data_IF_380235594020
#
_entry.id   IF_380235594020
#
_cell.length_a   1.000
_cell.length_b   1.000
_cell.length_c   1.000
_cell.angle_alpha   90.00
_cell.angle_beta   90.00
_cell.angle_gamma   90.00
#
_symmetry.space_group_name_H-M   'P 1'
#
loop_
_entity.id
_entity.type
_entity.pdbx_description
1 polymer ?
#
# COMPACT_ATOMS: atom_id res chain seq x y z
N UNK A 1 -10.00 28.98 -0.54
CA UNK A 1 -9.50 28.35 0.19
C UNK A 1 -9.36 28.11 1.93
N UNK A 2 -9.29 27.03 2.15
CA UNK A 2 -9.86 27.05 3.57
C UNK A 2 -8.60 27.72 4.46
N UNK A 3 -8.75 28.56 5.72
CA UNK A 3 -7.59 29.17 6.48
C UNK A 3 -6.82 27.48 6.95
N UNK A 4 -5.35 27.94 6.40
CA UNK A 4 -4.44 26.68 7.16
C UNK A 4 -4.24 26.84 8.27
N UNK A 5 -4.18 25.65 9.25
CA UNK A 5 -4.19 25.52 11.04
C UNK A 5 -2.79 26.22 11.26
N UNK A 6 -3.42 26.73 12.46
CA UNK A 6 -1.92 27.58 13.30
C UNK A 6 -0.86 27.09 13.02
N UNK A 7 -1.29 25.48 13.49
CA UNK A 7 0.36 24.49 13.38
C UNK A 7 0.95 24.28 12.55
N UNK A 8 -0.09 24.15 10.84
CA UNK A 8 0.91 24.18 9.95
C UNK A 8 1.22 25.38 9.06
N UNK A 9 0.54 26.82 9.26
CA UNK A 9 1.45 27.63 9.17
C UNK A 9 2.96 27.97 9.52
N UNK A 10 3.25 27.85 9.86
CA UNK A 10 4.89 27.98 10.06
C UNK A 10 5.62 27.03 9.37
N UNK A 11 5.06 26.06 9.33
CA UNK A 11 5.77 24.84 8.46
C UNK A 11 5.59 25.30 7.32
N UNK A 12 4.57 25.82 6.62
CA UNK A 12 4.55 25.94 4.99
C UNK A 12 5.41 27.57 4.75
N UNK A 13 5.27 28.45 5.83
CA UNK A 13 6.40 29.85 5.76
C UNK A 13 7.66 29.20 5.32
N UNK A 14 8.30 27.99 6.01
CA UNK A 14 9.06 27.59 5.96
C UNK A 14 9.91 27.04 5.06
N UNK A 15 8.68 25.93 4.32
CA UNK A 15 8.82 25.10 3.28
C UNK A 15 8.81 26.20 1.93
N UNK A 16 8.32 26.86 1.78
CA UNK A 16 8.19 27.60 0.46
C UNK A 16 9.39 28.60 0.03
N UNK A 17 10.57 28.20 0.96
CA UNK A 17 11.90 29.17 0.47
C UNK A 17 12.47 28.24 -0.69
N UNK A 18 12.55 27.31 -0.89
CA UNK A 18 13.15 26.42 -2.09
C UNK A 18 11.92 25.40 -2.82
N UNK A 19 12.25 25.55 -4.38
CA UNK A 19 11.16 24.65 -4.96
C UNK A 19 11.81 23.09 -4.95
N UNK A 20 12.75 22.95 -4.70
CA UNK A 20 13.22 21.59 -4.27
C UNK A 20 14.41 21.50 -3.44
N UNK A 21 14.24 20.27 -2.38
CA UNK A 21 15.08 20.14 -1.52
C UNK A 21 15.88 18.36 -1.88
N UNK A 22 17.05 18.12 -1.15
CA UNK A 22 18.05 17.18 -1.38
C UNK A 22 16.85 16.40 -0.50
N UNK A 23 17.07 14.87 -1.16
CA UNK A 23 16.55 14.02 -0.11
C UNK A 23 16.95 13.90 1.38
N UNK A 24 18.02 14.05 1.65
CA UNK A 24 18.66 13.81 3.02
C UNK A 24 17.94 14.97 4.10
N UNK A 25 17.66 16.70 3.53
CA UNK A 25 17.54 17.86 3.80
C UNK A 25 15.70 17.55 4.21
N UNK A 26 14.92 17.12 3.01
CA UNK A 26 13.93 16.56 2.83
C UNK A 26 13.17 15.32 4.26
N UNK A 27 13.83 14.90 4.22
CA UNK A 27 14.08 13.75 5.33
C UNK A 27 14.11 14.56 6.99
N UNK A 28 15.85 15.56 7.18
CA UNK A 28 15.95 16.21 7.94
C UNK A 28 14.44 16.87 8.72
N UNK A 29 13.99 17.69 7.69
CA UNK A 29 12.45 18.31 7.92
C UNK A 29 11.28 17.47 8.48
N UNK A 30 11.10 16.56 7.64
CA UNK A 30 10.07 15.58 8.24
C UNK A 30 10.61 15.28 9.71
N UNK A 31 11.53 14.94 9.98
CA UNK A 31 11.82 14.21 11.07
C UNK A 31 12.09 14.94 12.43
N UNK A 32 12.26 16.35 12.01
CA UNK A 32 12.36 17.47 12.95
C UNK A 32 10.97 18.22 13.13
N UNK A 33 9.75 17.66 12.07
CA UNK A 33 8.25 18.51 12.39
C UNK A 33 7.54 17.01 12.72
N UNK A 34 7.99 16.31 13.16
CA UNK A 34 6.74 15.40 13.51
C UNK A 34 5.91 15.32 14.50
N UNK A 35 4.98 15.03 14.77
CA UNK A 35 3.99 15.21 15.10
C UNK A 35 3.92 14.24 16.82
N UNK A 36 3.95 14.54 17.81
CA UNK A 36 3.96 14.00 19.51
C UNK A 36 2.87 12.99 19.45
N UNK A 37 1.74 13.32 18.93
CA UNK A 37 0.39 12.73 19.59
C UNK A 37 0.38 11.34 18.41
N UNK A 38 1.00 10.98 17.31
CA UNK A 38 0.68 9.39 16.99
C UNK A 38 1.92 9.73 15.80
N UNK A 39 1.75 8.30 15.15
CA UNK A 39 3.42 8.18 14.27
C UNK A 39 2.99 8.73 13.28
N UNK A 40 3.69 9.25 12.36
CA UNK A 40 3.06 9.81 11.28
C UNK A 40 3.97 8.94 9.68
N UNK A 41 3.19 8.61 9.17
CA UNK A 41 3.49 7.90 7.81
C UNK A 41 4.69 8.89 7.06
N UNK A 42 5.32 8.31 6.54
CA UNK A 42 6.55 8.89 5.09
C UNK A 42 5.88 8.62 3.91
N UNK A 43 5.27 9.55 3.16
CA UNK A 43 4.15 8.83 2.08
C UNK A 43 5.19 9.48 0.54
N UNK A 44 5.13 9.33 -0.73
CA UNK A 44 6.04 9.73 -2.17
C UNK A 44 4.70 9.60 -2.96
N UNK A 45 4.69 11.39 -3.57
CA UNK A 45 3.89 11.08 -4.82
C UNK A 45 4.47 11.63 -5.79
N UNK A 46 4.64 10.70 -7.01
CA UNK A 46 5.64 10.93 -8.11
C UNK A 46 4.54 11.33 -9.21
N UNK A 47 4.81 12.32 -9.99
CA UNK A 47 3.62 12.58 -10.96
C UNK A 47 4.66 11.74 -12.31
N UNK A 48 3.83 10.97 -13.05
CA UNK A 48 4.52 10.09 -14.09
C UNK A 48 4.58 10.39 -15.28
N UNK A 49 3.35 11.59 -15.55
CA UNK A 49 3.40 12.29 -17.07
C UNK A 49 2.57 11.41 -17.92
N UNK A 50 1.77 10.26 -17.35
CA UNK A 50 1.31 9.57 -18.42
C UNK A 50 -0.23 10.06 -18.26
N UNK A 51 -1.09 9.74 -19.73
CA UNK A 51 -2.40 9.84 -19.65
C UNK A 51 -3.38 8.01 -18.89
N UNK A 52 -3.93 8.50 -17.62
CA UNK A 52 -4.41 7.17 -17.07
C UNK A 52 -5.66 6.93 -17.62
N UNK A 53 -6.37 7.80 -18.54
CA UNK A 53 -7.60 7.22 -19.40
C UNK A 53 -7.14 6.08 -20.31
N UNK A 54 -5.69 6.01 -20.83
CA UNK A 54 -5.26 5.22 -21.88
C UNK A 54 -5.11 3.23 -20.97
N UNK A 55 -5.03 2.88 -21.47
CA UNK A 55 -5.25 2.08 -20.95
C UNK A 55 -3.76 0.70 -20.76
N UNK A 56 -2.75 0.94 -22.18
CA UNK A 56 -1.22 0.83 -22.13
C UNK A 56 -1.02 1.60 -21.16
N UNK A 57 -0.94 3.23 -20.68
CA UNK A 57 -0.40 3.84 -20.12
C UNK A 57 -0.66 3.67 -18.57
N UNK A 58 -1.53 3.10 -18.08
CA UNK A 58 -1.94 2.51 -16.68
C UNK A 58 -1.13 2.14 -16.15
N UNK A 59 -0.11 2.85 -15.01
CA UNK A 59 0.94 1.97 -14.39
C UNK A 59 -0.02 1.76 -12.99
N UNK A 60 0.61 0.14 -12.56
CA UNK A 60 0.23 -0.29 -11.71
C UNK A 60 1.03 -1.49 -11.33
N UNK A 61 1.20 -1.85 -9.85
CA UNK A 61 2.19 -3.02 -9.62
C UNK A 61 2.28 -2.89 -8.14
N UNK A 62 3.27 -4.05 -7.86
CA UNK A 62 3.44 -3.98 -5.94
C UNK A 62 4.86 -3.99 -6.27
N UNK A 63 5.59 -3.35 -5.16
CA UNK A 63 7.15 -3.32 -4.75
C UNK A 63 7.39 -3.72 -3.32
N UNK A 64 8.33 -4.40 -3.36
CA UNK A 64 8.64 -5.11 -2.24
C UNK A 64 9.44 -4.13 -1.57
N UNK A 65 9.52 -3.36 -0.65
CA UNK A 65 10.49 -2.29 0.13
C UNK A 65 10.94 -3.23 1.36
N UNK A 66 12.56 -3.00 0.91
CA UNK A 66 13.40 -3.45 1.57
C UNK A 66 13.61 -3.48 3.22
N UNK A 67 12.90 -1.96 3.65
CA UNK A 67 12.84 -2.21 5.04
C UNK A 67 11.44 -2.12 5.51
N UNK A 68 10.27 -2.79 4.32
CA UNK A 68 9.16 -2.70 4.66
C UNK A 68 8.23 -1.40 5.19
N UNK A 69 7.19 -0.58 5.45
CA UNK A 69 6.32 0.45 5.39
C UNK A 69 6.49 0.44 7.16
N UNK A 70 6.66 -0.34 8.07
CA UNK A 70 6.51 0.09 9.41
C UNK A 70 5.33 -0.50 9.97
N UNK A 71 4.19 -0.77 9.25
CA UNK A 71 2.96 -0.95 9.64
C UNK A 71 2.37 -2.54 9.68
N UNK A 72 2.08 -2.94 10.41
CA UNK A 72 1.44 -4.37 10.57
C UNK A 72 0.31 -4.25 9.52
N UNK A 73 -0.07 -5.49 8.43
CA UNK A 73 -0.95 -5.51 7.17
C UNK A 73 -1.70 -6.81 8.23
N UNK A 74 -3.35 -6.59 7.83
CA UNK A 74 -4.16 -7.50 8.35
C UNK A 74 -4.70 -8.06 7.13
N UNK A 75 -4.10 -9.57 6.50
CA UNK A 75 -3.98 -9.78 5.39
C UNK A 75 -5.32 -11.14 5.67
N UNK A 76 -6.16 -11.17 4.91
CA UNK A 76 -7.55 -12.66 4.78
C UNK A 76 -6.97 -13.52 3.21
N UNK A 77 -7.46 -14.31 3.62
CA UNK A 77 -6.93 -14.87 2.08
C UNK A 77 -8.14 -15.78 1.54
N UNK A 78 -8.39 -15.99 0.52
CA UNK A 78 -9.14 -16.86 -0.31
C UNK A 78 -8.58 -17.97 -1.02
N UNK A 79 -8.57 -19.47 -0.25
CA UNK A 79 -8.05 -20.66 -0.40
C UNK A 79 -8.38 -21.77 0.02
N UNK A 80 -8.32 -22.68 -0.31
CA UNK A 80 -8.52 -24.24 -0.52
C UNK A 80 -7.81 -25.07 0.11
N UNK A 81 -8.05 -26.30 0.46
CA UNK A 81 -7.13 -27.32 1.10
C UNK A 81 -5.66 -27.25 1.59
N UNK A 82 -4.35 -27.45 0.74
CA UNK A 82 -3.35 -27.20 1.28
C UNK A 82 -2.57 -25.90 1.47
N UNK A 83 -3.20 -25.22 0.03
CA UNK A 83 -3.06 -23.50 -0.04
C UNK A 83 -3.95 -22.97 1.18
N UNK A 84 -4.53 -23.46 1.76
CA UNK A 84 -5.35 -22.59 3.19
C UNK A 84 -4.27 -22.63 4.33
N UNK A 85 -3.73 -23.88 4.48
CA UNK A 85 -2.97 -24.36 5.42
C UNK A 85 -1.90 -24.10 5.42
N UNK A 86 -1.12 -23.43 4.25
CA UNK A 86 0.55 -23.07 3.73
C UNK A 86 -0.27 -21.18 3.90
N UNK A 87 -1.28 -20.54 3.79
CA UNK A 87 -1.37 -19.54 4.36
C UNK A 87 -1.15 -19.41 6.00
N UNK A 88 -2.24 -20.06 6.43
CA UNK A 88 -2.16 -19.88 7.96
C UNK A 88 -1.04 -19.98 8.44
N UNK A 89 0.05 -20.92 8.30
CA UNK A 89 1.67 -20.77 8.61
C UNK A 89 2.45 -19.87 8.36
N UNK A 90 2.19 -19.00 6.72
CA UNK A 90 2.78 -17.88 6.48
C UNK A 90 2.56 -16.49 7.19
N UNK A 91 1.06 -16.64 8.43
CA UNK A 91 0.72 -15.75 9.07
C UNK A 91 -0.67 -15.28 8.19
N UNK A 92 -1.15 -15.88 7.65
CA UNK A 92 -2.48 -14.93 7.31
C UNK A 92 -3.41 -14.76 8.48
N UNK A 93 -4.30 -13.95 8.35
CA UNK A 93 -5.04 -13.38 10.23
C UNK A 93 -6.13 -14.31 9.89
N UNK A 94 -6.89 -14.48 8.86
CA UNK A 94 -8.14 -15.23 8.46
C UNK A 94 -7.99 -15.71 6.77
N UNK A 95 -8.19 -16.94 6.71
CA UNK A 95 -8.25 -18.01 5.65
C UNK A 95 -9.47 -18.26 5.57
N UNK A 96 -10.59 -18.39 4.28
CA UNK A 96 -12.25 -19.14 4.03
C UNK A 96 -12.45 -18.86 2.52
N UNK A 97 -13.51 -18.99 2.29
CA UNK A 97 -14.34 -18.79 1.37
C UNK A 97 -15.95 -18.50 1.37
N UNK A 98 -17.04 -19.24 1.36
CA UNK A 98 -18.07 -18.99 1.23
C UNK A 98 -18.50 -18.15 2.65
N UNK A 99 -17.95 -18.50 3.93
CA UNK A 99 -18.06 -18.25 4.61
C UNK A 99 -17.20 -16.88 5.00
N UNK A 100 -16.07 -16.69 4.51
CA UNK A 100 -15.34 -15.40 4.42
C UNK A 100 -16.02 -14.17 3.84
N UNK A 101 -16.29 -14.67 2.36
CA UNK A 101 -17.21 -13.66 1.77
C UNK A 101 -18.24 -13.17 2.18
N UNK A 102 -19.17 -13.98 2.88
CA UNK A 102 -20.60 -13.61 3.35
C UNK A 102 -20.30 -12.74 4.70
N UNK A 103 -19.48 -12.81 5.94
CA UNK A 103 -18.52 -12.02 6.54
C UNK A 103 -18.50 -10.57 5.89
N UNK A 104 -17.84 -10.49 5.07
CA UNK A 104 -17.59 -8.98 4.02
C UNK A 104 -18.85 -8.67 3.74
N UNK A 105 -19.27 -9.46 2.99
CA UNK A 105 -20.73 -9.02 2.58
C UNK A 105 -21.85 -8.14 3.25
N UNK A 106 -21.60 -9.20 4.80
CA UNK A 106 -22.41 -8.10 6.14
C UNK A 106 -21.33 -7.13 6.53
N UNK A 107 -20.57 -7.01 5.83
CA UNK A 107 -19.68 -5.52 6.06
C UNK A 107 -18.51 -5.59 7.35
N UNK A 108 -18.20 -6.95 7.72
CA UNK A 108 -16.85 -7.17 8.34
C UNK A 108 -15.74 -7.05 7.72
N UNK A 109 -15.27 -5.55 7.13
CA UNK A 109 -14.37 -5.48 6.52
C UNK A 109 -12.99 -4.92 7.28
N UNK A 110 -12.34 -5.42 7.77
CA UNK A 110 -11.38 -4.61 8.93
C UNK A 110 -9.75 -5.68 8.36
N UNK A 111 -9.51 -5.92 7.08
CA UNK A 111 -8.65 -6.45 6.39
C UNK A 111 -7.65 -5.44 5.44
N UNK A 112 -6.81 -5.13 5.34
CA UNK A 112 -5.98 -4.07 4.30
C UNK A 112 -5.35 -4.79 3.01
N UNK A 113 -4.89 -6.40 3.28
CA UNK A 113 -5.27 -7.12 1.76
C UNK A 113 -5.83 -8.13 1.99
N UNK A 114 -6.23 -8.39 1.29
CA UNK A 114 -6.76 -9.85 0.31
C UNK A 114 -6.00 -10.59 -1.00
N UNK A 115 -5.77 -11.32 -0.75
CA UNK A 115 -4.89 -12.82 -1.24
C UNK A 115 -5.90 -13.47 -2.27
N UNK A 116 -6.33 -13.89 -2.97
CA UNK A 116 -7.01 -15.17 -3.74
C UNK A 116 -6.06 -15.85 -4.24
N UNK A 117 -6.82 -17.16 -4.44
CA UNK A 117 -6.23 -17.66 -5.71
C UNK A 117 -7.08 -17.92 -7.20
N UNK A 118 -6.16 -18.11 -8.35
CA UNK A 118 -7.32 -18.10 -9.72
C UNK A 118 -8.39 -18.76 -9.64
N UNK A 119 -8.36 -19.78 -9.15
CA UNK A 119 -10.00 -21.11 -8.39
C UNK A 119 -10.93 -20.24 -7.87
N UNK A 120 -10.47 -19.43 -6.59
CA UNK A 120 -11.33 -19.03 -5.62
C UNK A 120 -11.55 -17.23 -5.35
N UNK A 121 -11.06 -17.15 -7.07
CA UNK A 121 -11.71 -16.20 -7.39
C UNK A 121 -13.34 -15.94 -8.21
N UNK A 122 -13.72 -16.83 -8.29
CA UNK A 122 -15.32 -17.29 -8.68
C UNK A 122 -16.24 -16.59 -7.26
N UNK A 123 -15.39 -16.83 -5.70
CA UNK A 123 -16.39 -16.37 -4.61
C UNK A 123 -15.77 -14.66 -4.71
N UNK A 124 -15.24 -14.36 -5.00
CA UNK A 124 -14.83 -13.50 -4.21
C UNK A 124 -14.84 -12.40 -5.30
N UNK A 125 -15.09 -12.73 -7.05
CA UNK A 125 -15.92 -11.53 -8.09
C UNK A 125 -17.53 -10.85 -7.62
N UNK A 126 -17.97 -11.56 -6.78
CA UNK A 126 -19.13 -10.96 -6.30
C UNK A 126 -19.22 -9.93 -5.16
N UNK A 127 -18.06 -9.44 -4.82
CA UNK A 127 -17.34 -8.47 -3.35
C UNK A 127 -16.80 -7.40 -4.41
N UNK A 128 -16.26 -7.33 -5.85
CA UNK A 128 -15.91 -6.76 -6.37
C UNK A 128 -17.13 -5.15 -6.12
N UNK A 129 -18.62 -5.11 -5.88
CA UNK A 129 -18.61 -3.91 -5.39
C UNK A 129 -18.20 -3.07 -4.51
N UNK A 130 -18.18 -3.89 -3.26
CA UNK A 130 -17.75 -3.42 -1.81
C UNK A 130 -16.10 -3.46 -1.94
N UNK A 131 -15.88 -4.18 -2.21
CA UNK A 131 -13.90 -4.32 -2.43
C UNK A 131 -13.24 -3.30 -3.32
N UNK A 132 -14.16 -2.94 -4.23
CA UNK A 132 -13.52 -2.40 -5.31
C UNK A 132 -13.56 -0.89 -5.30
N UNK A 133 -14.18 -0.69 -4.40
CA UNK A 133 -14.06 0.85 -3.77
C UNK A 133 -13.36 1.45 -3.11
N UNK A 134 -13.12 -0.09 -1.70
CA UNK A 134 -12.14 0.01 -0.93
C UNK A 134 -10.65 0.07 -1.26
N UNK A 135 -10.16 -0.47 -3.16
CA UNK A 135 -9.30 -1.05 -3.48
C UNK A 135 -8.62 -2.17 -2.77
N UNK A 136 -9.19 -3.29 -2.67
CA UNK A 136 -8.91 -4.17 -1.57
C UNK A 136 -9.34 -5.38 -2.72
N UNK A 137 -10.24 -5.21 -3.77
CA UNK A 137 -10.05 -6.22 -4.86
C UNK A 137 -8.54 -6.90 -5.18
N UNK A 138 -8.52 -8.48 -5.33
CA UNK A 138 -7.17 -9.01 -5.58
C UNK A 138 -7.16 -8.74 -7.24
N UNK A 139 -5.54 -8.67 -7.45
CA UNK A 139 -5.88 -8.15 -8.76
C UNK A 139 -4.13 -9.35 -9.09
N UNK A 140 -4.42 -9.83 -10.31
CA UNK A 140 -2.86 -10.25 -10.60
C UNK A 140 -1.56 -9.81 -10.99
N UNK A 141 -2.07 -8.57 -11.63
CA UNK A 141 -0.95 -7.12 -11.74
C UNK A 141 -0.45 -6.53 -10.02
N UNK A 142 -0.96 -7.00 -8.86
CA UNK A 142 -0.57 -6.31 -8.04
C UNK A 142 -0.05 -7.82 -7.28
N UNK A 143 0.09 -9.03 -7.57
CA UNK A 143 0.58 -9.96 -7.37
C UNK A 143 -0.46 -11.11 -5.81
N UNK A 144 -1.60 -10.23 -6.01
CA UNK A 144 -2.65 -10.69 -5.00
C UNK A 144 -3.47 -11.72 -5.42
N UNK A 145 -3.64 -12.40 -6.47
CA UNK A 145 -4.03 -13.60 -7.37
C UNK A 145 -2.68 -14.39 -7.65
N UNK A 146 -2.50 -15.50 -7.13
CA UNK A 146 -1.08 -16.19 -7.21
C UNK A 146 -2.16 -17.74 -6.73
N UNK A 147 -0.72 -18.92 -7.05
CA UNK A 147 -0.38 -19.97 -6.72
C UNK A 147 -0.05 -20.24 -5.42
N UNK A 148 1.00 -18.88 -5.46
CA UNK A 148 2.07 -19.13 -4.33
C UNK A 148 1.40 -18.05 -3.01
N UNK A 149 0.42 -18.66 -2.89
CA UNK A 149 -0.38 -18.03 -1.32
C UNK A 149 0.44 -17.43 -0.17
N UNK A 150 1.56 -18.70 -0.08
CA UNK A 150 2.45 -17.96 1.07
C UNK A 150 3.47 -17.16 1.03
N UNK A 151 3.91 -17.19 -0.02
CA UNK A 151 5.19 -15.92 -0.74
C UNK A 151 4.48 -14.70 -0.97
N UNK A 152 3.19 -14.76 -1.56
CA UNK A 152 2.04 -13.20 -1.47
C UNK A 152 1.57 -13.02 0.54
N UNK A 153 1.67 -13.95 1.28
CA UNK A 153 1.16 -13.48 2.71
C UNK A 153 2.11 -13.15 3.08
N UNK A 154 3.71 -13.63 3.05
CA UNK A 154 4.46 -13.38 3.51
C UNK A 154 4.89 -11.56 2.88
N UNK A 155 4.95 -11.63 1.74
CA UNK A 155 4.94 -10.52 1.25
C UNK A 155 3.93 -9.26 1.58
N UNK A 156 2.67 -9.74 1.52
CA UNK A 156 1.99 -8.46 2.26
C UNK A 156 2.04 -8.46 3.57
N UNK A 157 2.78 -9.22 4.79
CA UNK A 157 3.08 -9.21 5.77
C UNK A 157 4.58 -8.10 6.11
N UNK A 158 5.00 -8.30 5.18
CA UNK A 158 6.66 -7.83 5.10
C UNK A 158 6.26 -6.49 4.58
N UNK A 159 5.19 -5.76 4.15
CA UNK A 159 4.68 -4.24 3.98
C UNK A 159 5.21 -4.25 2.36
N UNK A 160 4.59 -4.75 1.36
CA UNK A 160 4.76 -4.65 0.23
C UNK A 160 4.02 -3.65 -0.46
N UNK A 161 4.03 -2.83 -0.94
CA UNK A 161 3.49 -1.73 -1.14
C UNK A 161 3.20 -1.89 -2.54
N UNK A 162 1.41 -1.77 -2.96
CA UNK A 162 0.56 -1.87 -4.49
C UNK A 162 -0.15 -0.16 -4.26
N UNK A 163 0.87 -0.15 -5.55
CA UNK A 163 0.60 1.18 -5.66
C UNK A 163 -0.24 1.17 -8.05
N UNK A 164 -1.03 1.91 -7.84
CA UNK A 164 -1.53 2.80 -9.43
C UNK A 164 -2.00 3.88 -9.34
N UNK A 165 -1.92 4.52 -10.56
CA UNK A 165 -1.75 5.41 -10.70
C UNK A 165 -2.93 6.47 -10.99
N UNK A 166 -3.10 7.35 -10.01
CA UNK A 166 -4.86 8.02 -10.08
C UNK A 166 -5.14 8.81 -11.18
N UNK A 167 -6.11 9.45 -11.59
CA UNK A 167 -6.62 10.19 -12.78
C UNK A 167 -5.83 11.22 -13.10
N UNK A 168 -5.19 11.91 -12.75
CA UNK A 168 -3.99 12.90 -13.03
C UNK A 168 -2.34 12.33 -13.45
N UNK A 169 -2.70 10.60 -13.52
CA UNK A 169 -0.91 10.23 -13.68
C UNK A 169 -0.22 9.82 -12.25
N UNK A 170 -0.69 10.83 -11.28
CA UNK A 170 -0.01 10.60 -9.69
C UNK A 170 0.17 9.17 -9.52
N UNK A 171 0.89 8.55 -9.02
CA UNK A 171 1.46 7.48 -8.15
C UNK A 171 1.44 7.77 -6.56
N UNK A 172 0.58 7.75 -5.56
CA UNK A 172 1.00 7.78 -4.35
C UNK A 172 1.49 6.35 -3.71
N UNK A 173 2.60 5.91 -2.74
CA UNK A 173 3.74 5.11 -2.39
C UNK A 173 3.76 5.03 -0.80
N UNK A 174 3.24 4.99 0.15
CA UNK A 174 3.93 4.56 1.55
C UNK A 174 5.13 4.00 1.31
N UNK A 175 6.53 4.84 1.76
CA UNK A 175 7.61 4.42 1.71
C UNK A 175 8.44 4.00 3.40
N UNK A 176 7.41 4.64 4.52
CA UNK A 176 8.04 4.24 5.56
C UNK A 176 7.06 5.11 6.99
N UNK A 177 7.65 4.68 7.80
CA UNK A 177 7.19 5.85 8.91
C UNK A 177 8.15 6.63 9.66
N UNK A 178 8.13 7.96 10.77
CA UNK A 178 8.88 8.43 10.99
C UNK A 178 9.33 7.99 12.33
N UNK A 179 9.41 6.51 12.53
CA UNK A 179 9.92 5.86 14.01
C UNK A 179 11.13 4.72 13.09
N UNK A 180 11.05 5.13 11.70
CA UNK A 180 12.25 4.25 11.12
C UNK A 180 13.38 5.01 10.88
N UNK A 181 14.67 4.60 10.61
CA UNK A 181 15.73 5.27 10.44
C UNK A 181 15.51 5.99 8.97
N UNK A 182 16.23 7.69 8.85
CA UNK A 182 16.24 8.27 7.34
C UNK A 182 16.86 7.39 6.85
N UNK A 183 18.10 6.59 7.08
CA UNK A 183 18.27 5.76 5.34
C UNK A 183 17.76 4.59 4.93
N UNK A 184 16.89 3.88 6.21
CA UNK A 184 15.98 2.95 5.95
C UNK A 184 14.93 3.55 5.04
N UNK A 185 14.10 4.65 5.32
CA UNK A 185 13.45 5.49 4.02
C UNK A 185 13.99 5.81 2.89
N UNK A 186 15.37 6.62 2.84
CA UNK A 186 16.02 6.42 1.68
C UNK A 186 16.13 4.90 0.94
N UNK A 187 16.34 4.02 1.37
CA UNK A 187 16.86 2.85 0.55
C UNK A 187 15.21 2.69 0.10
N UNK A 188 14.23 2.45 0.81
CA UNK A 188 12.80 2.27 0.02
C UNK A 188 12.42 3.13 -0.86
N UNK A 189 12.54 4.33 -1.03
CA UNK A 189 12.81 5.42 -1.81
C UNK A 189 13.33 5.17 -3.20
N UNK A 190 14.29 4.71 -2.90
CA UNK A 190 15.32 4.37 -4.18
C UNK A 190 15.15 3.25 -4.99
N UNK A 191 14.69 2.19 -3.76
CA UNK A 191 13.96 0.70 -4.30
C UNK A 191 12.74 1.43 -4.84
N UNK A 192 11.94 1.96 -4.94
CA UNK A 192 10.44 2.33 -5.46
C UNK A 192 10.82 2.68 -6.46
N UNK A 193 11.87 4.00 -7.09
CA UNK A 193 11.98 4.57 -7.97
C UNK A 193 12.34 3.83 -9.31
N UNK A 194 13.35 2.67 -8.42
CA UNK A 194 13.63 1.28 -9.68
C UNK A 194 12.50 0.66 -10.02
N UNK A 195 11.64 0.40 -8.94
CA UNK A 195 10.49 -0.56 -9.71
C UNK A 195 9.68 0.55 -10.69
N UNK A 196 9.72 1.72 -10.55
CA UNK A 196 8.91 3.14 -11.09
C UNK A 196 9.13 2.73 -12.88
N UNK A 197 10.89 2.07 -13.01
CA UNK A 197 10.98 2.78 -14.38
C UNK A 197 11.40 1.87 -15.23
#
# INVERSE_FOLDING_TARGET
MAKTSKKNKPLREKLVEAASYNLEEALDILFQHKSEKFTESVDVSINLGVDPSKSDQNVRGASNLPHGTGRSYKVAVFAEGEEAKSALEAGADKVGMEDLADEMKSGQIDYDVIVATPDTMKVVSPLGQILGPKGLMPNPKSETVTKDVSGAVKNAKAGQVRFKSDKQGIVHCRIGQITQSKEEIKSNLQYFLSDLK
#
